data_IF_360069656330
#
_entry.id   IF_360069656330
#
_cell.length_a   1.000
_cell.length_b   1.000
_cell.length_c   1.000
_cell.angle_alpha   90.00
_cell.angle_beta   90.00
_cell.angle_gamma   90.00
#
_symmetry.space_group_name_H-M   'P 1'
#
loop_
_entity.id
_entity.type
_entity.pdbx_description
1 polymer ?
#
# COMPACT_ATOMS: atom_id res chain seq x y z
N UNK A 1 11.75 4.64 -13.87
CA UNK A 1 11.15 4.87 -12.49
C UNK A 1 9.93 4.09 -12.46
N UNK A 2 9.73 3.29 -11.15
CA UNK A 2 8.84 2.39 -11.61
C UNK A 2 7.24 2.58 -10.51
N UNK A 3 7.01 3.86 -10.25
CA UNK A 3 5.75 4.67 -8.92
C UNK A 3 4.13 4.51 -10.54
N UNK A 4 3.63 4.01 -9.27
CA UNK A 4 1.71 3.85 -10.48
C UNK A 4 1.24 4.37 -9.12
N UNK A 5 0.09 5.02 -10.02
CA UNK A 5 -1.34 5.45 -9.32
C UNK A 5 -2.28 4.90 -9.49
N UNK A 6 -3.68 4.68 -8.59
CA UNK A 6 -4.76 3.82 -8.96
C UNK A 6 -5.63 4.91 -8.18
N UNK A 7 -6.69 5.41 -9.08
CA UNK A 7 -8.16 5.80 -8.97
C UNK A 7 -8.93 4.57 -8.16
N UNK A 8 -9.02 5.22 -6.97
CA UNK A 8 -10.41 3.89 -6.91
C UNK A 8 -11.67 3.88 -7.10
N UNK A 9 -12.31 2.90 -7.85
CA UNK A 9 -13.59 2.59 -8.42
C UNK A 9 -15.02 2.22 -8.28
N UNK A 10 -14.88 1.28 -6.95
CA UNK A 10 -15.54 0.21 -6.58
C UNK A 10 -16.04 0.55 -4.94
N UNK A 11 -15.01 2.00 -4.12
CA UNK A 11 -15.26 2.08 -2.91
C UNK A 11 -16.34 3.50 -2.85
N UNK A 12 -16.82 3.10 -2.56
CA UNK A 12 -17.90 4.43 -1.76
C UNK A 12 -17.62 5.12 -0.64
N UNK A 13 -17.11 6.29 -0.32
CA UNK A 13 -16.93 7.26 0.84
C UNK A 13 -15.25 6.66 1.35
N UNK A 14 -15.30 6.76 2.66
CA UNK A 14 -13.52 6.69 2.84
C UNK A 14 -13.49 5.44 3.93
N UNK A 15 -13.02 4.34 3.37
CA UNK A 15 -12.84 2.82 3.90
C UNK A 15 -11.69 2.65 2.92
N UNK A 16 -10.47 2.75 3.78
CA UNK A 16 -9.23 2.43 3.36
C UNK A 16 -8.88 0.79 3.18
N UNK A 17 -9.61 -0.28 4.02
CA UNK A 17 -9.23 -1.45 3.71
C UNK A 17 -10.40 -2.10 2.06
N UNK A 18 -11.36 -1.58 2.07
CA UNK A 18 -12.00 -1.69 0.65
C UNK A 18 -10.80 -1.35 -0.23
N UNK A 19 -10.72 -0.05 -0.40
CA UNK A 19 -9.58 0.61 -0.90
C UNK A 19 -8.10 0.52 -1.34
N UNK A 20 -7.46 -0.17 -0.43
CA UNK A 20 -6.55 -1.00 -0.66
C UNK A 20 -6.62 -2.54 -0.99
N UNK A 21 -7.94 -3.05 -0.42
CA UNK A 21 -8.05 -4.31 -1.37
C UNK A 21 -7.90 -4.37 -2.89
N UNK A 22 -8.70 -3.03 -3.48
CA UNK A 22 -9.55 -3.16 -4.95
C UNK A 22 -7.98 -3.15 -5.52
N UNK A 23 -6.93 -1.87 -4.74
CA UNK A 23 -5.61 -1.84 -5.49
C UNK A 23 -4.46 -2.90 -5.67
N UNK A 24 -4.77 -3.51 -4.81
CA UNK A 24 -3.88 -4.81 -4.41
C UNK A 24 -4.46 -5.89 -5.63
N UNK A 25 -5.74 -6.27 -5.18
CA UNK A 25 -6.14 -7.07 -6.63
C UNK A 25 -6.03 -6.38 -8.19
N UNK A 26 -6.31 -5.63 -8.38
CA UNK A 26 -5.89 -4.77 -9.18
C UNK A 26 -4.63 -4.92 -10.18
N UNK A 27 -3.54 -4.64 -9.12
CA UNK A 27 -1.88 -4.45 -9.30
C UNK A 27 -1.28 -6.09 -9.77
N UNK A 28 -1.54 -6.85 -8.73
CA UNK A 28 -1.62 -8.45 -8.87
C UNK A 28 -1.61 -8.86 -9.99
N UNK A 29 -3.57 -8.92 -9.95
CA UNK A 29 -3.97 -9.52 -11.35
C UNK A 29 -3.41 -9.40 -12.55
N UNK A 30 -2.93 -7.45 -12.79
CA UNK A 30 -2.33 -7.20 -13.70
C UNK A 30 -0.70 -7.98 -14.25
N UNK A 31 -0.14 -8.30 -13.25
CA UNK A 31 1.51 -8.60 -13.13
C UNK A 31 1.29 -10.38 -13.51
N UNK A 32 0.26 -11.33 -12.94
CA UNK A 32 0.04 -12.21 -13.23
C UNK A 32 -0.61 -11.98 -14.86
N UNK A 33 -1.56 -11.56 -14.70
CA UNK A 33 -1.57 -11.29 -16.66
C UNK A 33 -0.73 -11.56 -17.51
N UNK A 34 0.10 -10.33 -17.31
CA UNK A 34 1.44 -9.98 -18.19
C UNK A 34 2.55 -10.57 -17.82
N UNK A 35 2.73 -12.09 -16.49
CA UNK A 35 3.66 -12.88 -16.81
C UNK A 35 4.64 -12.27 -16.12
N UNK A 36 4.65 -10.79 -15.56
CA UNK A 36 5.54 -10.04 -14.88
C UNK A 36 6.11 -10.36 -13.16
N UNK A 37 7.21 -10.27 -13.19
CA UNK A 37 7.73 -10.63 -11.52
C UNK A 37 6.99 -9.91 -11.14
N UNK A 38 6.87 -10.59 -9.15
CA UNK A 38 6.01 -9.78 -8.69
C UNK A 38 7.19 -9.56 -7.64
N UNK A 39 7.06 -8.52 -6.79
CA UNK A 39 8.26 -7.67 -5.66
C UNK A 39 8.41 -8.41 -4.84
N UNK A 40 9.71 -8.76 -4.47
CA UNK A 40 10.12 -9.37 -3.58
C UNK A 40 9.61 -9.20 -2.14
N UNK A 41 9.26 -7.86 -1.78
CA UNK A 41 8.71 -7.33 -0.72
C UNK A 41 7.69 -6.15 -0.94
N UNK A 42 6.22 -6.03 -0.36
CA UNK A 42 5.65 -5.93 -0.68
C UNK A 42 5.25 -4.83 0.37
N UNK A 43 5.22 -3.47 1.00
CA UNK A 43 5.17 -2.69 2.38
C UNK A 43 3.74 -1.93 1.60
N UNK A 44 2.46 -2.32 2.85
CA UNK A 44 1.55 -1.73 2.87
C UNK A 44 1.89 -0.43 3.90
N UNK A 45 1.62 1.12 3.76
CA UNK A 45 1.32 1.96 4.71
C UNK A 45 0.09 2.19 5.30
N UNK A 46 0.39 0.83 6.98
CA UNK A 46 -0.79 0.93 7.59
C UNK A 46 -0.40 -0.32 8.35
N UNK A 47 -1.51 0.19 9.53
CA UNK A 47 -1.72 -1.55 10.69
C UNK A 47 -2.36 -2.80 10.36
N UNK A 48 -2.57 -3.74 10.86
CA UNK A 48 -2.91 -5.32 10.90
C UNK A 48 -3.79 -5.67 9.91
N UNK A 49 -5.28 -4.59 10.04
CA UNK A 49 -6.43 -4.36 8.92
C UNK A 49 -6.04 -4.07 7.88
N UNK A 50 -5.21 -2.95 7.62
CA UNK A 50 -4.77 -2.77 6.22
C UNK A 50 -3.81 -3.79 5.61
N UNK A 51 -3.07 -4.88 6.68
CA UNK A 51 -2.52 -5.80 5.76
C UNK A 51 -3.02 -6.62 5.30
N UNK A 52 -4.22 -7.65 6.57
CA UNK A 52 -5.74 -8.25 6.06
C UNK A 52 -6.10 -7.97 4.94
N UNK A 53 -6.40 -7.06 4.35
CA UNK A 53 -7.27 -6.24 3.40
C UNK A 53 -6.21 -6.84 2.25
N UNK A 54 -5.11 -6.15 2.14
CA UNK A 54 -4.03 -6.83 0.83
C UNK A 54 -3.99 -8.40 1.06
N UNK A 55 -3.74 -9.13 2.12
CA UNK A 55 -3.43 -10.51 1.80
C UNK A 55 -5.12 -11.08 1.43
N UNK A 56 -5.97 -11.17 1.40
CA UNK A 56 -7.48 -10.96 1.17
C UNK A 56 -7.39 -11.00 -0.50
N UNK A 57 -6.93 -9.99 -0.46
CA UNK A 57 -7.11 -9.41 -2.37
C UNK A 57 -6.21 -9.92 -3.10
N UNK A 58 -4.82 -10.89 -2.28
CA UNK A 58 -4.08 -11.49 -3.17
C UNK A 58 -4.76 -13.10 -3.13
N UNK A 59 -5.11 -13.39 -1.96
CA UNK A 59 -5.93 -14.98 -1.83
C UNK A 59 -7.14 -15.19 -2.68
N UNK A 60 -7.69 -13.60 -3.01
CA UNK A 60 -8.95 -13.96 -3.83
C UNK A 60 -8.41 -14.30 -5.31
N UNK A 61 -7.03 -13.88 -5.63
CA UNK A 61 -6.93 -13.95 -7.26
C UNK A 61 -6.18 -15.73 -7.02
N UNK A 62 -6.08 -16.24 -6.31
CA UNK A 62 -5.44 -17.49 -6.28
C UNK A 62 -4.06 -17.93 -6.66
N UNK A 63 -3.30 -16.64 -6.46
CA UNK A 63 -1.84 -16.48 -6.73
C UNK A 63 -1.30 -16.64 -5.39
N UNK A 64 0.34 -16.83 -5.60
CA UNK A 64 1.16 -17.25 -4.34
C UNK A 64 1.46 -15.32 -4.26
N UNK A 65 1.32 -15.33 -2.59
CA UNK A 65 1.84 -14.17 -2.22
C UNK A 65 3.08 -13.42 -1.75
N UNK A 66 3.67 -12.48 -2.57
CA UNK A 66 5.00 -11.95 -2.20
C UNK A 66 5.46 -12.12 -1.08
N UNK A 67 6.21 -11.72 -0.04
CA UNK A 67 6.03 -11.15 1.16
C UNK A 67 5.53 -9.55 1.51
N UNK A 68 4.49 -9.84 1.84
CA UNK A 68 3.43 -8.62 2.34
C UNK A 68 3.35 -8.40 3.88
N UNK A 69 3.95 -7.24 3.91
CA UNK A 69 4.15 -6.65 5.47
C UNK A 69 3.77 -5.44 5.38
N UNK A 70 3.35 -4.84 6.78
CA UNK A 70 2.44 -3.47 6.88
C UNK A 70 3.77 -3.00 8.21
N UNK A 71 3.58 -1.59 7.95
CA UNK A 71 4.35 -0.90 8.79
C UNK A 71 3.14 0.54 9.27
N UNK A 72 3.26 0.28 10.63
CA UNK A 72 2.30 1.45 11.31
C UNK A 72 2.71 2.57 11.82
N UNK A 73 2.32 3.58 11.44
CA UNK A 73 2.97 5.05 11.35
C UNK A 73 3.37 5.53 12.98
N UNK A 74 2.59 4.76 14.26
CA UNK A 74 2.64 5.82 15.06
C UNK A 74 3.63 5.13 16.15
N UNK A 75 3.87 3.64 16.19
CA UNK A 75 4.82 2.80 16.91
C UNK A 75 6.07 2.19 16.32
N UNK A 76 5.76 2.68 14.94
CA UNK A 76 6.90 1.75 13.68
C UNK A 76 6.61 0.31 14.06
N UNK A 77 5.50 -0.05 13.97
CA UNK A 77 5.22 -1.96 14.30
C UNK A 77 5.60 -2.27 12.92
N UNK A 78 5.83 -3.24 12.96
CA UNK A 78 5.82 -4.14 12.19
C UNK A 78 4.82 -5.38 12.04
N UNK A 79 3.37 -5.28 11.04
CA UNK A 79 2.91 -6.53 11.20
C UNK A 79 3.00 -7.34 10.07
N UNK A 80 3.58 -9.04 10.20
CA UNK A 80 3.49 -10.11 8.95
C UNK A 80 2.25 -10.70 9.02
N UNK A 81 1.99 -11.68 8.32
CA UNK A 81 1.08 -12.64 8.26
C UNK A 81 1.73 -13.42 8.96
N UNK A 82 0.35 -14.26 9.41
CA UNK A 82 0.38 -15.16 10.32
C UNK A 82 0.99 -15.47 11.86
N UNK A 83 1.08 -13.59 12.25
CA UNK A 83 2.00 -13.54 13.40
C UNK A 83 0.48 -12.65 14.54
N UNK A 84 0.38 -13.10 15.33
CA UNK A 84 -0.51 -12.32 16.21
C UNK A 84 -0.21 -10.86 16.87
N UNK A 85 1.14 -10.85 17.45
CA UNK A 85 1.41 -9.67 17.60
C UNK A 85 2.81 -9.03 16.71
N UNK A 86 2.91 -7.62 16.35
CA UNK A 86 3.73 -6.86 15.82
C UNK A 86 5.24 -7.02 15.88
N UNK A 87 6.26 -7.43 14.91
CA UNK A 87 7.41 -7.20 14.96
C UNK A 87 8.26 -5.81 15.42
N UNK A 88 8.77 -5.68 16.78
CA UNK A 88 9.47 -4.33 16.96
C UNK A 88 10.40 -4.08 16.96
N UNK A 89 11.42 -3.32 16.27
CA UNK A 89 12.80 -3.44 15.88
C UNK A 89 13.26 -2.26 16.71
N UNK A 90 14.38 -1.98 17.36
CA UNK A 90 15.35 -1.21 17.26
C UNK A 90 15.16 0.23 16.81
N UNK A 91 15.08 1.26 17.06
CA UNK A 91 15.02 2.37 16.36
C UNK A 91 16.49 2.83 15.41
N UNK A 92 17.33 1.99 15.49
CA UNK A 92 18.74 2.09 15.73
C UNK A 92 19.22 0.80 14.23
N UNK A 93 17.98 0.27 14.12
CA UNK A 93 18.37 -0.91 13.22
C UNK A 93 18.01 -0.66 11.91
N UNK A 94 18.82 -0.83 10.85
CA UNK A 94 19.18 -0.32 9.08
C UNK A 94 17.80 -0.94 8.21
N UNK A 95 17.21 -2.11 8.93
CA UNK A 95 16.04 -2.62 8.32
C UNK A 95 14.90 -1.68 8.85
N UNK A 96 14.66 -1.05 10.08
CA UNK A 96 13.31 -0.42 10.18
C UNK A 96 13.47 1.40 9.57
N UNK A 97 14.97 1.68 9.51
CA UNK A 97 15.24 3.05 8.83
C UNK A 97 14.52 2.81 6.83
N UNK A 98 14.87 1.82 6.60
CA UNK A 98 14.54 1.34 5.05
C UNK A 98 13.16 1.04 4.89
N UNK A 99 12.29 0.93 5.93
CA UNK A 99 11.15 0.57 5.95
C UNK A 99 10.38 1.75 5.86
N UNK A 100 11.05 2.63 7.13
CA UNK A 100 10.15 3.65 7.37
C UNK A 100 10.35 4.68 6.17
N UNK A 101 11.66 4.77 5.71
CA UNK A 101 12.25 5.33 3.90
C UNK A 101 11.26 5.04 3.00
N UNK A 102 10.76 4.33 2.71
CA UNK A 102 10.26 3.33 1.65
C UNK A 102 8.89 4.07 1.76
N UNK A 103 7.82 4.04 3.13
CA UNK A 103 6.73 3.94 3.44
C UNK A 103 7.11 5.73 3.07
N UNK A 104 7.52 6.58 3.77
CA UNK A 104 7.74 8.07 3.97
C UNK A 104 7.65 8.70 2.56
N UNK A 105 8.69 7.82 1.41
CA UNK A 105 8.19 8.07 0.12
C UNK A 105 7.27 7.52 -0.93
N UNK A 106 6.66 7.02 -0.07
CA UNK A 106 5.13 5.97 -0.98
C UNK A 106 4.06 7.41 -0.56
N UNK A 107 4.31 7.86 0.63
CA UNK A 107 3.08 8.65 1.38
C UNK A 107 3.34 10.46 0.79
N UNK A 108 4.77 10.63 0.76
CA UNK A 108 4.75 12.19 -0.27
C UNK A 108 4.78 11.76 -1.75
N UNK A 109 4.31 10.84 -2.25
CA UNK A 109 4.37 10.58 -3.86
C UNK A 109 2.32 10.76 -3.37
N UNK A 110 1.70 10.11 -2.91
CA UNK A 110 0.23 9.97 -2.57
C UNK A 110 -0.14 11.16 -2.07
N UNK A 111 0.74 12.51 -2.24
CA UNK A 111 0.05 13.84 -0.57
C UNK A 111 0.54 14.42 -2.07
N UNK A 112 1.82 14.61 -2.49
CA UNK A 112 2.08 15.33 -3.97
C UNK A 112 0.24 15.16 -5.18
N UNK A 113 0.10 13.98 -5.14
CA UNK A 113 -1.37 13.53 -6.19
C UNK A 113 -2.03 13.85 -5.84
N UNK A 114 -2.55 13.76 -4.39
CA UNK A 114 -4.02 14.73 -4.11
C UNK A 114 -3.73 16.13 -4.61
N UNK A 115 -2.39 16.76 -3.65
CA UNK A 115 -2.40 18.41 -4.49
C UNK A 115 -2.27 18.83 -5.91
N UNK A 116 -2.08 17.87 -6.62
CA UNK A 116 -2.59 18.12 -8.22
C UNK A 116 -3.83 17.84 -8.48
N UNK A 117 -4.93 16.88 -7.95
CA UNK A 117 -5.53 16.83 -8.34
C UNK A 117 -6.85 18.05 -7.55
N UNK A 118 -6.38 18.71 -6.58
CA UNK A 118 -6.92 19.92 -6.03
C UNK A 118 -7.10 20.88 -6.75
N UNK A 119 -5.77 21.07 -6.93
CA UNK A 119 -5.14 22.52 -8.03
C UNK A 119 -5.76 22.29 -9.36
N UNK A 120 -6.57 20.81 -9.97
CA UNK A 120 -6.94 21.10 -10.98
C UNK A 120 -8.30 21.24 -11.35
N UNK A 121 -9.03 20.95 -9.75
CA UNK A 121 -10.10 21.12 -9.62
C UNK A 121 -10.21 22.43 -9.84
N UNK A 122 -9.94 23.27 -8.60
CA UNK A 122 -10.12 24.89 -8.92
C UNK A 122 -10.12 25.53 -10.20
N UNK A 123 -9.33 24.79 -11.03
CA UNK A 123 -9.31 25.65 -12.60
C UNK A 123 -9.92 25.50 -13.02
N UNK A 124 -10.82 24.21 -13.38
CA UNK A 124 -12.55 23.77 -13.73
C UNK A 124 -13.11 24.43 -13.45
N UNK A 125 -13.71 25.05 -12.04
CA UNK A 125 -14.72 25.88 -11.52
C UNK A 125 -14.96 27.17 -11.98
N UNK A 126 -13.15 27.76 -12.63
CA UNK A 126 -13.31 29.34 -12.75
C UNK A 126 -13.22 29.91 -14.20
N UNK A 127 -13.57 29.06 -14.94
CA UNK A 127 -13.80 28.56 -16.31
C UNK A 127 -14.88 27.89 -17.19
#
# INVERSE_FOLDING_TARGET
>A
PGYKRYRIKTVDGIDDFKSIHEVVARRFSRLAREGAAFPDIFLIDGGKGQLSAALDAVDSLGIEPPCILSLAKREEEIFLPGRSEPLRLSRHAYSLRLLEYVRDEAHRFAQHYHHLLRGKRTLAEDG
#
